data_IF_070914447072
#
_entry.id   IF_070914447072
#
_cell.length_a   1.000
_cell.length_b   1.000
_cell.length_c   1.000
_cell.angle_alpha   90.00
_cell.angle_beta   90.00
_cell.angle_gamma   90.00
#
_symmetry.space_group_name_H-M   'P 1'
#
loop_
_entity.id
_entity.type
_entity.pdbx_description
1 polymer ?
#
# COMPACT_ATOMS: atom_id res chain seq x y z
N UNK A 1 -14.60 37.53 20.30
CA UNK A 1 -14.85 38.09 18.77
C UNK A 1 -14.01 36.92 17.92
N UNK A 2 -15.16 36.38 16.79
CA UNK A 2 -15.36 35.60 16.09
C UNK A 2 -14.50 36.03 14.78
N UNK A 3 -13.09 36.14 14.18
CA UNK A 3 -12.47 36.76 12.99
C UNK A 3 -13.46 36.17 11.54
N UNK A 4 -14.43 36.90 10.61
CA UNK A 4 -15.24 36.25 10.08
C UNK A 4 -14.42 36.22 8.32
N UNK A 5 -13.40 36.44 8.42
CA UNK A 5 -12.90 36.39 6.52
C UNK A 5 -12.69 35.56 5.99
N UNK A 6 -12.80 34.17 6.26
CA UNK A 6 -12.45 32.60 5.22
C UNK A 6 -13.80 31.89 5.17
N UNK A 7 -14.50 32.80 4.35
CA UNK A 7 -15.64 31.91 3.70
C UNK A 7 -15.61 31.93 1.85
N UNK A 8 -14.81 30.76 1.33
CA UNK A 8 -14.56 30.42 0.12
C UNK A 8 -15.61 29.83 -0.39
N UNK A 9 -16.79 30.74 -0.94
CA UNK A 9 -18.04 29.93 -1.71
C UNK A 9 -17.27 29.76 -3.36
N UNK A 10 -17.65 28.78 -3.58
CA UNK A 10 -17.15 28.19 -4.76
C UNK A 10 -18.79 28.42 -5.94
N UNK A 11 -18.78 28.86 -7.00
CA UNK A 11 -19.75 29.54 -7.50
C UNK A 11 -19.33 28.82 -8.73
N UNK A 12 -20.84 28.27 -9.81
CA UNK A 12 -21.00 26.61 -10.85
C UNK A 12 -19.95 27.60 -11.64
N UNK A 13 -19.96 28.99 -12.63
CA UNK A 13 -19.16 29.71 -13.31
C UNK A 13 -17.17 29.04 -12.89
N UNK A 14 -17.14 28.82 -12.15
CA UNK A 14 -15.39 28.53 -12.28
C UNK A 14 -15.11 27.10 -12.91
N UNK A 15 -16.35 25.57 -12.86
CA UNK A 15 -15.77 24.91 -12.75
C UNK A 15 -16.04 23.93 -14.65
N UNK A 16 -16.02 25.02 -15.38
CA UNK A 16 -16.33 25.13 -17.10
C UNK A 16 -15.51 26.03 -18.07
N UNK A 17 -14.19 25.56 -17.99
CA UNK A 17 -13.30 26.26 -18.95
C UNK A 17 -12.20 25.44 -19.49
N UNK A 18 -12.21 24.80 -20.72
CA UNK A 18 -10.96 24.05 -21.13
C UNK A 18 -10.03 25.12 -21.74
N UNK A 19 -8.96 24.60 -20.85
CA UNK A 19 -7.35 25.24 -21.37
C UNK A 19 -6.83 25.11 -22.43
N UNK A 20 -7.07 25.94 -23.77
CA UNK A 20 -6.58 25.72 -24.87
C UNK A 20 -5.24 25.95 -25.37
N UNK A 21 -4.63 25.03 -25.84
CA UNK A 21 -3.05 24.95 -26.36
C UNK A 21 -3.05 25.71 -27.71
N UNK A 22 -1.89 27.47 -27.08
CA UNK A 22 -1.62 28.14 -28.08
C UNK A 22 -0.36 28.71 -28.23
N UNK A 23 0.28 28.22 -29.68
CA UNK A 23 1.94 28.11 -29.79
C UNK A 23 1.91 29.98 -29.95
N UNK A 24 3.45 30.71 -29.63
CA UNK A 24 3.85 31.72 -30.23
C UNK A 24 5.44 31.98 -30.10
N UNK A 25 5.78 31.87 -31.47
CA UNK A 25 7.43 32.11 -32.20
C UNK A 25 7.67 33.79 -31.55
N UNK A 26 8.79 34.15 -31.27
CA UNK A 26 9.28 35.86 -31.18
C UNK A 26 9.39 36.72 -32.41
N UNK A 27 10.60 37.30 -32.62
CA UNK A 27 11.56 38.07 -32.05
C UNK A 27 11.87 39.20 -31.71
N UNK A 28 13.00 39.60 -30.83
CA UNK A 28 13.86 41.36 -31.07
C UNK A 28 14.75 41.32 -30.09
N UNK A 29 16.01 41.65 -30.72
CA UNK A 29 16.95 42.04 -30.11
C UNK A 29 17.64 42.69 -29.35
N UNK A 30 18.72 42.68 -28.21
CA UNK A 30 19.98 43.51 -27.63
C UNK A 30 19.72 44.73 -27.23
N UNK A 31 20.65 46.04 -26.96
CA UNK A 31 21.53 44.93 -26.03
C UNK A 31 22.07 45.74 -24.67
N UNK A 32 23.02 45.33 -23.91
CA UNK A 32 24.13 45.52 -22.71
C UNK A 32 24.45 46.43 -21.75
N UNK A 33 24.49 46.46 -20.84
CA UNK A 33 25.40 47.18 -19.92
C UNK A 33 25.91 46.37 -18.84
N UNK A 34 26.77 47.12 -18.45
CA UNK A 34 27.78 46.48 -17.09
C UNK A 34 27.36 47.36 -16.16
N UNK A 35 27.91 46.97 -14.66
CA UNK A 35 28.24 47.28 -13.78
C UNK A 35 27.10 47.34 -12.49
N UNK A 36 27.15 46.98 -10.93
CA UNK A 36 28.17 47.20 -10.14
C UNK A 36 27.48 47.49 -9.04
N UNK A 37 28.63 46.93 -7.43
CA UNK A 37 28.53 46.79 -6.61
C UNK A 37 27.15 47.62 -5.98
N UNK A 38 26.94 47.24 -4.52
CA UNK A 38 26.09 47.88 -3.92
C UNK A 38 25.77 46.79 -2.36
N UNK A 39 26.39 46.75 -1.50
CA UNK A 39 26.26 45.85 -0.23
C UNK A 39 24.99 47.25 0.80
N UNK A 40 24.18 46.43 1.00
CA UNK A 40 23.29 46.51 2.58
C UNK A 40 22.81 45.26 3.73
N UNK A 41 22.89 45.26 4.38
CA UNK A 41 22.30 44.97 5.73
C UNK A 41 21.40 44.44 6.53
N UNK A 42 19.90 44.26 6.37
CA UNK A 42 19.29 44.20 7.56
C UNK A 42 18.19 43.17 7.12
N UNK A 43 18.10 42.15 7.93
CA UNK A 43 17.38 42.17 9.44
C UNK A 43 16.24 42.18 9.74
N UNK A 44 15.25 40.98 9.18
CA UNK A 44 14.18 41.26 9.57
C UNK A 44 13.63 39.44 9.47
N UNK A 45 13.14 39.03 10.85
CA UNK A 45 13.36 37.52 11.47
C UNK A 45 12.29 37.09 10.76
N UNK A 46 12.54 36.04 9.79
CA UNK A 46 11.81 34.70 9.52
C UNK A 46 12.28 33.93 10.50
N UNK A 47 11.57 33.73 11.51
CA UNK A 47 12.14 32.72 12.42
C UNK A 47 11.43 30.93 11.90
N UNK A 48 12.15 30.24 11.30
CA UNK A 48 12.80 29.28 10.52
C UNK A 48 11.71 27.95 11.13
N UNK A 49 10.91 27.96 10.58
CA UNK A 49 10.15 26.49 10.75
C UNK A 49 11.21 25.38 10.36
N UNK A 50 11.71 24.70 11.46
CA UNK A 50 12.58 23.56 11.17
C UNK A 50 13.29 23.19 9.95
N UNK A 51 14.60 23.55 9.52
CA UNK A 51 15.01 23.15 8.30
C UNK A 51 16.09 21.69 9.38
N UNK A 52 15.30 21.27 8.65
CA UNK A 52 15.68 19.57 8.94
C UNK A 52 16.64 19.38 8.64
N UNK A 53 18.02 19.21 9.56
CA UNK A 53 18.97 18.82 9.33
C UNK A 53 19.16 17.79 8.03
N UNK A 54 19.92 18.65 6.87
CA UNK A 54 20.71 17.76 5.80
C UNK A 54 21.09 16.30 6.65
N UNK A 55 20.69 15.35 6.53
CA UNK A 55 21.36 14.10 6.94
C UNK A 55 23.08 14.00 6.22
N UNK A 56 23.91 14.04 6.90
CA UNK A 56 25.16 14.16 6.61
C UNK A 56 25.34 12.83 5.39
N UNK A 57 26.04 13.41 4.18
CA UNK A 57 26.38 12.57 3.58
C UNK A 57 27.64 11.55 3.59
N UNK A 58 27.22 10.62 4.61
CA UNK A 58 28.19 9.58 4.94
C UNK A 58 27.58 8.23 3.94
N UNK A 59 28.66 8.01 2.81
CA UNK A 59 28.13 7.14 1.79
C UNK A 59 27.19 6.31 1.78
N UNK A 60 26.09 7.30 0.88
CA UNK A 60 24.71 6.63 0.92
C UNK A 60 24.66 5.40 0.08
N UNK A 61 25.26 4.01 0.46
CA UNK A 61 24.90 2.78 -0.02
C UNK A 61 23.56 2.95 -0.58
N UNK A 62 23.47 2.61 -1.91
CA UNK A 62 22.08 2.87 -3.05
C UNK A 62 21.09 1.90 -2.15
N UNK A 63 19.99 2.26 -1.32
CA UNK A 63 18.67 1.41 -0.88
C UNK A 63 17.98 0.95 -2.56
N UNK A 64 17.95 -0.50 -1.91
CA UNK A 64 17.06 -0.99 -3.02
C UNK A 64 15.86 -1.48 -2.46
N UNK A 65 14.96 -0.44 -3.60
CA UNK A 65 13.94 -1.14 -3.18
C UNK A 65 13.28 -2.36 -3.05
N UNK A 66 13.51 -3.31 -4.03
CA UNK A 66 12.97 -4.55 -3.67
C UNK A 66 13.44 -5.35 -2.67
N UNK A 67 14.76 -4.87 -2.16
CA UNK A 67 14.75 -5.35 -0.79
C UNK A 67 14.59 -4.72 0.05
N UNK A 68 14.21 -3.21 0.54
CA UNK A 68 13.33 -2.33 1.38
C UNK A 68 11.62 -3.24 0.81
N UNK A 69 11.21 -3.27 0.01
CA UNK A 69 9.63 -3.84 -0.21
C UNK A 69 9.22 -5.29 0.59
N UNK A 70 10.67 -6.43 0.18
CA UNK A 70 10.67 -7.49 0.83
C UNK A 70 10.86 -7.98 2.04
N UNK A 71 12.07 -7.06 2.73
CA UNK A 71 11.77 -6.70 3.92
C UNK A 71 10.61 -6.26 4.38
N UNK A 72 9.99 -5.45 4.28
CA UNK A 72 8.28 -5.41 5.11
C UNK A 72 7.80 -6.35 4.88
N UNK A 73 7.64 -6.93 3.80
CA UNK A 73 6.45 -8.41 3.48
C UNK A 73 6.86 -9.33 4.23
N UNK A 74 7.95 -9.53 4.83
CA UNK A 74 7.99 -10.71 5.50
C UNK A 74 7.55 -10.18 7.06
N UNK A 75 8.32 -9.19 7.46
CA UNK A 75 7.86 -8.29 9.00
C UNK A 75 7.96 -7.16 8.68
N UNK A 76 6.92 -6.64 9.45
CA UNK A 76 6.32 -4.96 8.94
C UNK A 76 7.45 -3.76 9.80
N UNK A 77 7.42 -2.80 9.04
CA UNK A 77 9.02 -1.73 9.38
C UNK A 77 10.01 -2.24 9.13
N UNK A 78 10.24 -3.42 8.68
CA UNK A 78 11.63 -3.79 8.03
C UNK A 78 12.18 -2.99 7.52
N UNK A 79 11.25 -2.37 6.00
CA UNK A 79 11.43 -1.88 5.25
C UNK A 79 12.12 -0.29 5.31
N UNK A 80 10.78 -0.36 6.62
CA UNK A 80 11.25 1.79 6.91
C UNK A 80 12.70 1.49 7.32
N UNK A 81 12.89 0.57 8.22
CA UNK A 81 13.87 0.19 9.05
C UNK A 81 15.22 0.73 8.21
N UNK A 82 15.22 -0.48 7.02
CA UNK A 82 16.37 -0.25 6.08
C UNK A 82 16.35 0.78 5.34
N UNK A 83 15.19 1.66 5.13
CA UNK A 83 15.40 2.98 4.55
C UNK A 83 16.17 3.91 5.30
N UNK A 84 16.02 3.38 6.97
CA UNK A 84 16.69 4.53 8.12
C UNK A 84 15.12 5.41 8.64
N UNK A 85 14.44 4.92 8.26
CA UNK A 85 13.13 5.30 8.97
C UNK A 85 12.66 4.88 10.11
N UNK A 86 13.41 4.68 11.25
CA UNK A 86 13.31 4.09 12.77
C UNK A 86 11.52 4.40 13.04
N UNK A 87 10.93 5.56 13.07
CA UNK A 87 9.76 6.07 13.60
C UNK A 87 8.73 5.49 12.82
N UNK A 88 8.58 5.19 11.60
CA UNK A 88 7.64 4.63 10.51
C UNK A 88 8.15 2.99 10.88
N UNK A 89 8.97 2.23 10.94
CA UNK A 89 9.41 1.54 11.21
C UNK A 89 8.57 0.84 12.68
N UNK A 90 8.79 1.17 13.68
CA UNK A 90 8.32 1.34 14.90
C UNK A 90 6.53 1.32 14.81
N UNK A 91 6.33 2.56 14.07
CA UNK A 91 4.87 2.39 14.06
C UNK A 91 4.27 1.28 13.17
N UNK A 92 4.76 0.63 12.13
CA UNK A 92 4.47 -0.50 11.68
C UNK A 92 4.37 -1.84 12.20
N UNK A 93 5.96 -1.82 12.73
CA UNK A 93 6.13 -3.29 13.56
C UNK A 93 5.51 -3.36 14.54
N UNK A 94 5.24 -1.83 15.68
CA UNK A 94 3.68 -2.12 16.83
C UNK A 94 2.15 -2.59 16.24
N UNK A 95 1.70 -1.91 15.02
CA UNK A 95 0.95 -2.19 14.36
C UNK A 95 0.85 -3.70 14.07
N UNK A 96 1.44 -4.79 13.80
CA UNK A 96 1.59 -5.79 13.62
C UNK A 96 1.33 -7.21 14.58
N UNK A 97 2.59 -6.24 15.47
CA UNK A 97 2.15 -6.52 17.02
C UNK A 97 0.94 -6.85 17.94
N UNK A 98 0.38 -5.63 17.39
CA UNK A 98 -1.06 -5.14 18.35
C UNK A 98 -2.33 -6.51 17.41
N UNK A 99 -1.78 -6.16 16.43
CA UNK A 99 -3.05 -7.49 15.11
C UNK A 99 -2.92 -8.62 15.62
N UNK A 100 -1.56 -8.97 16.09
CA UNK A 100 -1.12 -10.60 16.12
C UNK A 100 -2.02 -10.48 18.43
N UNK A 101 -1.07 -9.36 18.93
CA UNK A 101 -1.99 -9.61 20.41
C UNK A 101 -3.73 -9.88 19.85
N UNK A 102 -4.15 -8.82 19.53
CA UNK A 102 -5.56 -9.08 19.30
C UNK A 102 -6.07 -10.50 18.58
N UNK A 103 -5.94 -10.57 17.63
CA UNK A 103 -6.01 -11.88 17.49
C UNK A 103 -5.92 -13.45 18.45
N UNK A 104 -4.87 -13.28 18.92
CA UNK A 104 -4.54 -14.35 20.32
C UNK A 104 -5.48 -13.92 21.12
N UNK A 105 -5.34 -13.04 21.61
CA UNK A 105 -7.06 -12.67 22.74
C UNK A 105 -8.13 -13.01 22.34
N UNK A 106 -8.29 -12.23 20.93
CA UNK A 106 -9.99 -12.78 20.01
C UNK A 106 -10.12 -14.33 20.06
N UNK A 107 -8.92 -15.38 19.73
CA UNK A 107 -8.78 -16.59 20.24
C UNK A 107 -9.36 -16.98 21.49
N UNK A 108 -8.44 -16.88 22.48
CA UNK A 108 -8.06 -17.26 23.67
C UNK A 108 -9.68 -17.32 24.20
N UNK A 109 -10.07 -15.94 24.10
CA UNK A 109 -10.96 -15.61 25.06
C UNK A 109 -12.92 -15.73 24.16
N UNK A 110 -12.77 -16.24 23.23
CA UNK A 110 -13.90 -16.18 22.35
C UNK A 110 -14.77 -16.28 23.03
N UNK A 111 -15.56 -17.84 24.07
CA UNK A 111 -16.14 -17.76 24.62
C UNK A 111 -16.57 -16.85 25.53
N UNK A 112 -15.72 -16.32 26.20
CA UNK A 112 -16.13 -15.22 27.12
C UNK A 112 -16.92 -13.98 26.36
N UNK A 113 -16.03 -13.79 25.08
CA UNK A 113 -16.67 -12.86 24.26
C UNK A 113 -18.15 -12.73 23.76
N UNK A 114 -18.04 -13.89 22.88
CA UNK A 114 -19.43 -14.48 22.59
C UNK A 114 -20.39 -14.37 23.91
N UNK A 115 -20.21 -15.21 25.21
CA UNK A 115 -21.06 -15.23 26.36
C UNK A 115 -21.63 -13.58 26.44
N UNK A 116 -20.55 -12.43 26.36
CA UNK A 116 -20.69 -11.13 26.86
C UNK A 116 -21.47 -10.78 25.33
N UNK A 117 -21.55 -10.78 24.50
CA UNK A 117 -22.45 -10.38 23.39
C UNK A 117 -23.70 -10.70 22.90
N UNK A 118 -23.86 -12.05 23.76
CA UNK A 118 -25.36 -12.19 24.02
C UNK A 118 -25.86 -11.74 24.87
N UNK A 119 -25.26 -10.86 25.65
CA UNK A 119 -26.41 -10.46 26.81
C UNK A 119 -26.48 -8.68 25.96
N UNK A 120 -25.98 -8.34 25.25
CA UNK A 120 -26.35 -7.10 24.04
C UNK A 120 -26.97 -7.61 23.19
N UNK A 121 -27.73 -9.19 23.04
CA UNK A 121 -28.32 -9.31 22.01
C UNK A 121 -27.37 -9.21 20.40
N UNK A 122 -25.75 -9.01 20.89
CA UNK A 122 -25.29 -9.16 19.65
C UNK A 122 -25.34 -11.22 19.46
N UNK A 123 -25.60 -11.56 18.05
CA UNK A 123 -25.14 -12.43 17.69
C UNK A 123 -23.58 -12.96 17.63
N UNK A 124 -23.72 -14.00 17.11
CA UNK A 124 -22.01 -14.65 16.85
C UNK A 124 -21.90 -14.04 15.50
N UNK A 125 -22.84 -14.17 14.11
CA UNK A 125 -22.40 -13.54 13.10
C UNK A 125 -21.92 -12.41 13.07
N UNK A 126 -22.46 -11.71 13.80
CA UNK A 126 -22.32 -9.87 14.09
C UNK A 126 -20.74 -9.54 14.49
N UNK A 127 -20.49 -10.79 15.63
CA UNK A 127 -19.23 -10.63 15.91
C UNK A 127 -18.29 -10.78 15.03
N UNK A 128 -18.16 -12.35 14.22
CA UNK A 128 -17.61 -12.35 13.16
C UNK A 128 -17.53 -11.51 12.08
N UNK A 129 -18.94 -10.93 11.57
CA UNK A 129 -18.72 -9.83 10.49
C UNK A 129 -17.85 -8.57 10.83
N UNK A 130 -17.57 -7.84 11.68
CA UNK A 130 -16.99 -7.21 12.35
C UNK A 130 -15.00 -7.46 12.54
N UNK A 131 -14.93 -9.19 12.93
CA UNK A 131 -13.47 -9.19 12.90
C UNK A 131 -12.78 -9.12 11.53
N UNK A 132 -14.29 -9.94 10.81
CA UNK A 132 -13.58 -10.09 8.86
C UNK A 132 -13.53 -8.74 8.63
N UNK A 133 -14.11 -8.01 8.69
CA UNK A 133 -14.20 -6.28 8.44
C UNK A 133 -12.75 -6.05 8.79
N UNK A 134 -12.25 -6.06 10.48
CA UNK A 134 -11.44 -5.83 10.32
C UNK A 134 -10.00 -6.20 10.17
N UNK A 135 -10.12 -7.70 9.17
CA UNK A 135 -9.29 -8.31 9.17
C UNK A 135 -8.86 -8.27 7.01
N UNK A 136 -10.06 -7.92 7.11
CA UNK A 136 -9.97 -6.93 5.37
C UNK A 136 -9.09 -5.78 5.35
N UNK A 137 -9.29 -4.65 6.25
CA UNK A 137 -8.81 -3.52 6.17
C UNK A 137 -7.16 -4.06 6.74
N UNK A 138 -6.79 -4.64 7.46
CA UNK A 138 -5.61 -5.39 7.63
C UNK A 138 -4.48 -5.33 6.55
N UNK A 139 -5.64 -5.95 5.24
CA UNK A 139 -4.96 -6.08 4.31
C UNK A 139 -4.11 -4.80 3.35
N UNK A 140 -4.93 -4.11 3.25
CA UNK A 140 -5.11 -3.05 2.75
C UNK A 140 -3.51 -2.07 3.72
N UNK A 141 -3.23 -2.20 4.75
CA UNK A 141 -2.76 -1.38 6.09
C UNK A 141 -1.48 -2.43 5.57
N UNK A 142 -1.45 -3.72 5.40
CA UNK A 142 -0.32 -4.48 5.35
C UNK A 142 0.66 -3.87 3.69
N UNK A 143 -0.31 -3.65 3.01
CA UNK A 143 0.04 -3.83 0.81
C UNK A 143 0.40 -2.20 1.00
N UNK A 144 -0.12 -1.22 1.86
CA UNK A 144 0.46 0.29 2.50
C UNK A 144 1.63 -0.21 3.18
N UNK A 145 2.04 -0.54 3.91
CA UNK A 145 3.32 -0.78 3.98
C UNK A 145 4.55 -1.16 3.43
N UNK A 146 4.96 -2.45 2.20
CA UNK A 146 5.38 -2.97 1.73
C UNK A 146 5.56 -1.70 0.19
N UNK A 147 4.19 -1.15 -0.07
CA UNK A 147 4.25 -0.22 -1.00
C UNK A 147 4.81 0.92 -0.68
N UNK A 148 4.56 1.89 0.48
CA UNK A 148 5.72 2.35 1.49
C UNK A 148 7.29 1.98 1.34
N UNK A 149 7.40 0.85 1.75
CA UNK A 149 8.87 0.73 1.82
C UNK A 149 9.70 0.58 0.48
N UNK A 150 8.66 0.52 -0.07
CA UNK A 150 9.64 0.58 -1.61
C UNK A 150 9.04 1.99 -2.13
N UNK A 151 8.63 2.69 -1.88
CA UNK A 151 8.75 4.51 -2.56
C UNK A 151 9.58 5.03 -1.51
N UNK A 152 9.99 4.37 -0.86
CA UNK A 152 10.75 5.29 0.37
C UNK A 152 12.12 4.77 -0.16
N UNK A 153 12.38 3.63 -0.70
CA UNK A 153 13.84 3.29 -1.01
C UNK A 153 13.59 3.88 -2.34
N UNK A 154 13.18 4.08 -3.14
CA UNK A 154 13.25 4.52 -4.64
C UNK A 154 13.45 6.40 -4.50
N UNK A 155 12.61 6.97 -3.17
CA UNK A 155 13.19 8.73 -3.04
C UNK A 155 14.69 8.88 -2.64
N UNK A 156 15.05 7.42 -1.91
CA UNK A 156 16.44 7.89 -1.27
C UNK A 156 17.24 6.87 -2.27
N UNK A 157 17.47 6.42 -3.17
CA UNK A 157 18.46 5.57 -3.93
C UNK A 157 18.06 5.84 -5.54
N UNK A 158 17.03 6.63 -6.21
CA UNK A 158 16.56 6.64 -7.44
C UNK A 158 15.90 5.59 -7.68
N UNK A 159 15.09 5.71 -8.90
CA UNK A 159 14.50 5.15 -10.15
C UNK A 159 15.52 3.73 -10.07
N UNK A 160 14.38 2.66 -9.64
CA UNK A 160 14.60 1.14 -9.75
C UNK A 160 14.19 0.29 -11.05
N UNK A 161 15.15 0.04 -11.68
CA UNK A 161 14.79 -1.20 -13.03
C UNK A 161 14.68 -2.11 -13.10
N UNK A 162 14.82 -2.97 -11.63
CA UNK A 162 14.37 -4.12 -11.75
C UNK A 162 15.71 -5.41 -11.85
N UNK A 163 15.41 -6.02 -11.33
CA UNK A 163 17.14 -7.47 -11.43
C UNK A 163 17.21 -7.71 -12.06
N UNK A 164 15.98 -8.18 -13.18
CA UNK A 164 16.49 -8.74 -14.24
C UNK A 164 16.33 -10.31 -14.25
N UNK A 165 16.42 -11.15 -13.44
CA UNK A 165 16.29 -12.43 -13.28
C UNK A 165 15.15 -13.31 -13.55
N UNK A 166 14.82 -13.74 -14.59
CA UNK A 166 13.77 -14.50 -14.92
C UNK A 166 13.29 -15.50 -13.79
N UNK A 167 14.15 -16.40 -13.43
CA UNK A 167 13.96 -17.21 -12.56
C UNK A 167 13.75 -17.24 -11.22
N UNK A 168 14.17 -16.33 -10.89
CA UNK A 168 14.02 -15.74 -9.37
C UNK A 168 12.66 -14.79 -9.39
N UNK A 169 12.03 -13.97 -10.23
CA UNK A 169 11.15 -13.45 -10.23
C UNK A 169 10.04 -14.49 -10.52
N UNK A 170 10.00 -15.71 -11.18
CA UNK A 170 9.15 -16.38 -10.98
C UNK A 170 8.89 -17.46 -10.09
N UNK A 171 9.72 -17.87 -9.44
CA UNK A 171 9.88 -18.42 -7.95
C UNK A 171 9.28 -17.53 -7.01
N UNK A 172 9.99 -16.12 -7.20
CA UNK A 172 9.31 -15.30 -5.79
C UNK A 172 7.46 -14.99 -6.37
N UNK A 173 6.78 -14.89 -7.08
CA UNK A 173 6.09 -14.73 -7.47
C UNK A 173 5.25 -16.12 -7.42
N UNK A 174 5.65 -17.44 -7.58
CA UNK A 174 5.24 -18.69 -7.19
C UNK A 174 5.00 -18.72 -5.52
N UNK A 175 5.55 -18.01 -5.05
CA UNK A 175 5.59 -18.57 -3.26
C UNK A 175 4.59 -17.38 -3.10
N UNK A 176 5.14 -15.70 -3.34
CA UNK A 176 3.78 -15.02 -3.27
C UNK A 176 3.96 -14.16 -4.63
N UNK A 177 2.26 -14.04 -4.69
CA UNK A 177 2.03 -13.12 -5.61
C UNK A 177 2.11 -11.49 -5.69
N UNK A 178 2.94 -11.18 -6.85
CA UNK A 178 3.05 -10.04 -6.70
C UNK A 178 4.59 -9.82 -6.29
N UNK A 179 5.22 -10.56 -5.59
CA UNK A 179 6.90 -10.42 -5.26
C UNK A 179 7.38 -10.13 -6.11
N UNK A 180 7.50 -11.07 -7.19
CA UNK A 180 8.14 -11.12 -8.56
C UNK A 180 8.62 -9.71 -9.13
N UNK A 181 7.37 -9.23 -9.33
CA UNK A 181 7.15 -7.48 -10.07
C UNK A 181 7.75 -6.34 -9.44
N UNK A 182 7.57 -6.51 -7.76
CA UNK A 182 8.43 -5.96 -7.11
C UNK A 182 9.43 -6.29 -7.26
N UNK A 183 10.38 -7.37 -6.96
CA UNK A 183 12.04 -7.78 -7.85
C UNK A 183 11.91 -7.05 -9.38
N UNK A 184 11.13 -6.97 -10.18
CA UNK A 184 11.51 -6.25 -11.19
C UNK A 184 10.77 -5.09 -11.49
N UNK A 185 10.60 -4.03 -10.26
CA UNK A 185 10.12 -2.52 -10.17
C UNK A 185 8.69 -2.42 -11.07
N UNK A 186 7.99 -2.99 -10.71
CA UNK A 186 6.67 -2.62 -11.21
C UNK A 186 5.68 -2.75 -10.16
N UNK A 187 5.78 -2.05 -9.09
CA UNK A 187 5.27 -1.92 -7.82
C UNK A 187 3.68 -1.80 -8.23
N UNK A 188 2.97 -0.81 -9.01
CA UNK A 188 1.73 -0.90 -9.56
C UNK A 188 0.70 -2.37 -9.88
N UNK A 189 1.45 -3.53 -10.62
CA UNK A 189 1.26 -4.70 -10.80
C UNK A 189 1.14 -5.09 -9.84
N UNK A 190 2.80 -5.08 -8.76
CA UNK A 190 3.10 -5.84 -7.34
C UNK A 190 1.57 -5.74 -6.73
N UNK A 191 1.55 -4.03 -6.32
CA UNK A 191 0.20 -4.27 -5.35
C UNK A 191 -1.40 -4.92 -5.90
N UNK A 192 -1.80 -4.65 -7.22
CA UNK A 192 -2.73 -5.65 -7.23
C UNK A 192 -2.32 -7.30 -7.43
N UNK A 193 -1.47 -7.51 -7.43
CA UNK A 193 -1.31 -9.19 -7.24
C UNK A 193 -1.06 -9.53 -5.97
N UNK A 194 -0.47 -8.87 -5.23
CA UNK A 194 -0.49 -9.02 -3.65
C UNK A 194 -2.00 -8.77 -2.93
N UNK A 195 -2.62 -7.85 -3.53
CA UNK A 195 -3.94 -7.78 -3.32
C UNK A 195 -4.61 -9.19 -3.26
N UNK A 196 -5.06 -9.55 -4.78
CA UNK A 196 -5.62 -11.03 -5.55
C UNK A 196 -4.80 -11.80 -3.84
N UNK A 197 -3.84 -12.21 -4.00
CA UNK A 197 -3.62 -13.08 -3.05
C UNK A 197 -3.72 -13.13 -1.67
N UNK A 198 -3.59 -12.03 -1.10
CA UNK A 198 -4.34 -11.50 0.58
C UNK A 198 -5.75 -11.70 0.44
N UNK A 199 -6.26 -11.21 -0.33
CA UNK A 199 -8.01 -11.64 -0.20
C UNK A 199 -8.56 -13.14 -0.57
N UNK A 200 -7.25 -13.86 -1.60
CA UNK A 200 -7.46 -15.63 -1.44
C UNK A 200 -7.22 -15.84 -0.26
N UNK A 201 -6.10 -15.17 0.58
CA UNK A 201 -5.80 -16.05 1.74
C UNK A 201 -6.78 -15.66 2.50
N UNK A 202 -7.58 -14.92 2.58
CA UNK A 202 -8.34 -14.35 3.85
C UNK A 202 -10.01 -15.04 3.55
N UNK A 203 -10.34 -15.06 2.21
CA UNK A 203 -11.53 -16.18 2.05
C UNK A 203 -11.02 -17.47 2.17
N UNK A 204 -10.19 -18.08 2.16
CA UNK A 204 -9.60 -19.68 2.53
C UNK A 204 -9.39 -19.80 4.17
N UNK A 205 -8.95 -18.56 4.86
CA UNK A 205 -9.25 -18.55 6.27
C UNK A 205 -10.59 -18.37 6.85
N UNK A 206 -11.45 -17.61 6.25
CA UNK A 206 -12.80 -17.47 6.58
C UNK A 206 -13.85 -18.53 6.00
N UNK A 207 -13.48 -19.10 5.14
CA UNK A 207 -14.07 -20.78 4.42
C UNK A 207 -13.17 -21.95 5.76
N UNK A 208 -12.34 -22.03 6.60
CA UNK A 208 -11.61 -22.95 6.82
C UNK A 208 -12.15 -22.85 8.60
N UNK A 209 -12.03 -21.32 8.72
CA UNK A 209 -11.53 -21.43 10.16
C UNK A 209 -13.73 -20.72 10.66
N UNK A 210 -14.23 -20.60 9.83
CA UNK A 210 -15.78 -20.14 10.46
C UNK A 210 -16.39 -21.38 10.77
N UNK A 211 -17.20 -21.59 11.63
CA UNK A 211 -18.19 -22.28 11.94
C UNK A 211 -19.42 -22.28 10.98
N UNK A 212 -19.28 -20.71 9.85
CA UNK A 212 -20.18 -20.42 8.42
C UNK A 212 -20.25 -21.83 7.93
N UNK A 213 -19.34 -22.92 7.53
CA UNK A 213 -19.45 -23.93 6.37
C UNK A 213 -20.21 -24.96 7.24
N UNK A 214 -20.42 -25.02 8.60
CA UNK A 214 -20.60 -26.33 9.66
C UNK A 214 -22.11 -25.89 9.99
N UNK A 215 -22.58 -24.88 10.35
CA UNK A 215 -23.99 -24.47 11.31
C UNK A 215 -24.85 -23.83 9.66
N UNK A 216 -24.33 -23.21 8.99
CA UNK A 216 -25.28 -22.87 7.93
C UNK A 216 -26.30 -23.91 6.66
N UNK A 217 -25.43 -25.05 6.93
CA UNK A 217 -26.25 -25.70 6.31
C UNK A 217 -27.58 -26.21 6.88
N UNK A 218 -27.89 -25.43 8.66
CA UNK A 218 -29.56 -25.79 9.05
C UNK A 218 -30.29 -24.72 9.19
N UNK A 219 -30.28 -24.02 8.46
CA UNK A 219 -30.82 -23.01 8.65
C UNK A 219 -31.76 -22.28 7.48
N UNK A 220 -32.90 -22.87 6.95
CA UNK A 220 -33.98 -22.90 5.38
C UNK A 220 -34.17 -21.75 4.89
N UNK A 221 -34.30 -20.69 5.72
CA UNK A 221 -35.12 -19.40 5.22
C UNK A 221 -34.00 -18.29 4.57
N UNK A 222 -32.86 -18.55 4.62
CA UNK A 222 -31.55 -18.06 4.48
C UNK A 222 -30.56 -18.35 3.04
N UNK A 223 -31.02 -19.32 2.59
CA UNK A 223 -30.34 -19.88 1.71
C UNK A 223 -30.00 -19.91 0.87
N UNK A 224 -30.75 -18.54 0.04
CA UNK A 224 -30.99 -18.08 -1.26
C UNK A 224 -29.35 -16.96 -0.89
N UNK A 225 -29.53 -16.19 -0.27
CA UNK A 225 -28.37 -15.41 -0.01
C UNK A 225 -27.15 -15.82 0.36
N UNK A 226 -27.42 -16.95 1.26
CA UNK A 226 -26.19 -17.12 1.57
C UNK A 226 -25.36 -18.10 0.09
N UNK A 227 -26.17 -19.09 -0.64
CA UNK A 227 -25.81 -19.71 -1.48
C UNK A 227 -24.82 -18.78 -2.93
N UNK A 228 -25.43 -17.19 -2.70
CA UNK A 228 -25.10 -16.21 -3.49
C UNK A 228 -23.44 -15.78 -2.96
N UNK A 229 -23.79 -15.84 -2.21
CA UNK A 229 -22.04 -15.25 -1.30
C UNK A 229 -21.48 -16.11 -1.43
N UNK A 230 -21.74 -18.12 -1.26
CA UNK A 230 -20.76 -18.85 -1.20
C UNK A 230 -20.31 -19.19 -2.59
N UNK A 231 -21.34 -19.20 -3.94
CA UNK A 231 -20.93 -18.77 -5.37
C UNK A 231 -20.05 -17.39 -5.90
N UNK A 232 -20.32 -16.65 -4.82
CA UNK A 232 -19.38 -15.10 -5.14
C UNK A 232 -17.92 -14.94 -4.70
N UNK A 233 -17.90 -15.98 -3.39
CA UNK A 233 -16.79 -16.65 -2.74
C UNK A 233 -15.58 -17.28 -3.27
N UNK A 234 -16.33 -18.62 -4.00
CA UNK A 234 -15.89 -19.40 -5.05
C UNK A 234 -15.49 -18.72 -6.16
N UNK A 235 -16.36 -17.82 -6.74
CA UNK A 235 -15.46 -16.86 -8.15
C UNK A 235 -14.81 -16.22 -7.85
N UNK A 236 -14.56 -15.28 -6.62
CA UNK A 236 -13.52 -14.88 -5.99
C UNK A 236 -11.79 -15.92 -6.30
N UNK A 237 -12.33 -17.07 -5.46
CA UNK A 237 -11.38 -17.53 -5.30
C UNK A 237 -10.84 -18.48 -6.52
N UNK A 238 -11.34 -18.34 -7.14
CA UNK A 238 -10.46 -18.86 -8.74
C UNK A 238 -10.42 -17.53 -9.64
N UNK A 239 -11.13 -16.45 -9.55
CA UNK A 239 -9.83 -15.62 -10.11
C UNK A 239 -8.61 -15.51 -9.48
N UNK A 240 -8.94 -14.90 -8.22
CA UNK A 240 -7.43 -14.95 -7.31
C UNK A 240 -6.10 -16.36 -7.67
N UNK A 241 -7.01 -17.35 -7.64
CA UNK A 241 -6.01 -18.50 -8.05
C UNK A 241 -5.29 -18.61 -9.55
N UNK A 242 -6.37 -17.61 -10.46
CA UNK A 242 -6.01 -17.69 -11.89
C UNK A 242 -5.10 -16.55 -11.83
N UNK A 243 -5.02 -15.41 -11.08
CA UNK A 243 -4.23 -14.30 -10.83
C UNK A 243 -2.46 -14.47 -10.20
N UNK A 244 -2.71 -15.86 -9.50
CA UNK A 244 -1.42 -16.38 -9.36
C UNK A 244 -0.80 -17.30 -10.01
N UNK A 245 -1.14 -17.62 -10.67
CA UNK A 245 -0.66 -18.34 -12.31
C UNK A 245 0.20 -17.08 -13.11
N UNK A 246 -0.85 -16.25 -13.43
CA UNK A 246 -0.87 -14.97 -13.92
C UNK A 246 0.39 -14.22 -13.67
N UNK A 247 0.74 -13.81 -12.56
CA UNK A 247 1.64 -13.17 -11.75
C UNK A 247 2.87 -14.20 -12.09
N UNK A 248 2.83 -15.03 -11.77
CA UNK A 248 4.03 -16.13 -11.60
C UNK A 248 4.48 -15.84 -13.58
N UNK A 249 3.69 -15.77 -14.39
CA UNK A 249 4.25 -15.81 -15.77
C UNK A 249 4.70 -14.53 -16.24
N UNK A 250 3.55 -13.52 -15.27
CA UNK A 250 4.13 -12.14 -15.93
C UNK A 250 5.42 -11.54 -15.57
N UNK A 251 5.79 -12.27 -14.06
CA UNK A 251 7.22 -11.97 -13.23
C UNK A 251 8.31 -12.06 -14.27
N UNK A 252 7.67 -13.64 -14.57
CA UNK A 252 9.20 -14.34 -15.69
C UNK A 252 9.22 -13.40 -16.34
N UNK A 253 8.40 -13.18 -17.66
CA UNK A 253 8.33 -12.54 -19.08
C UNK A 253 8.83 -11.16 -19.19
N UNK A 254 8.81 -10.45 -18.08
CA UNK A 254 9.17 -8.76 -17.34
C UNK A 254 10.50 -9.30 -17.42
N UNK A 255 11.26 -9.65 -16.48
CA UNK A 255 12.24 -10.22 -16.05
C UNK A 255 13.38 -10.33 -16.99
N UNK A 256 12.32 -11.60 -18.24
CA UNK A 256 13.47 -11.89 -19.21
C UNK A 256 13.21 -10.98 -20.33
N UNK A 257 12.33 -9.95 -20.80
CA UNK A 257 12.24 -9.45 -21.94
C UNK A 257 12.57 -7.79 -21.76
N UNK A 258 12.26 -7.06 -20.68
CA UNK A 258 12.58 -5.66 -20.10
C UNK A 258 14.44 -5.66 -20.53
N UNK A 259 15.46 -6.54 -20.32
CA UNK A 259 16.55 -6.47 -20.08
C UNK A 259 16.28 -6.45 -22.11
N UNK A 260 16.10 -6.60 -22.29
CA UNK A 260 16.32 -7.45 -24.23
C UNK A 260 16.41 -5.88 -24.87
N UNK A 261 15.59 -4.63 -24.10
CA UNK A 261 15.42 -3.15 -25.00
C UNK A 261 16.21 -2.36 -24.96
N UNK A 262 17.42 -2.53 -23.71
CA UNK A 262 18.23 -1.60 -23.04
C UNK A 262 19.72 -1.90 -23.16
N UNK A 263 20.10 -3.06 -24.19
CA UNK A 263 21.74 -3.17 -24.84
C UNK A 263 21.56 -3.22 -26.33
#
# INVERSE_FOLDING_TARGET
MINQDEVFVITEDDILKPGDKGKGKGPRAVPAAKGARGAERSGAADETVAGNAAPSRAGRRRRNPAAASTLSLFLWGLGQLYNGDGKLAALFLSCELLILAFHYFLFMTWDRIRTFAHLFFVNEWELMLYASSIDFCVIFFMIYNVAQAYRGAEARGGRFDGLHRPIVSGLASLFVPGWGQLLNGQLGKAVFFLFSFFVQVYLVVLYRLSPFFRILADIEPRQFLLNRAIKIGMAVLFVTALSWLMSTYDAFLVARYTRRIRA
#
